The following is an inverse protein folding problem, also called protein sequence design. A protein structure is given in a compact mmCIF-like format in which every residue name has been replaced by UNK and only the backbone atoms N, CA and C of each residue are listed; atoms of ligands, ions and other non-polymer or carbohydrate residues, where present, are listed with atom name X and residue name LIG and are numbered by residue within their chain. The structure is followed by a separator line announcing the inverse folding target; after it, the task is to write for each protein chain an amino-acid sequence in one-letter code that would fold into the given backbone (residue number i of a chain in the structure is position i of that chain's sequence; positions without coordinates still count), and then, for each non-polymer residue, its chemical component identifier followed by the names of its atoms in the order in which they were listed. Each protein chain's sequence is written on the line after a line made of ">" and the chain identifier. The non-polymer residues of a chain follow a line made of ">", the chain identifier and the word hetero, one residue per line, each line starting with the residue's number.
data_IF_173409771476
#
_entry.id   IF_173409771476
#
_cell.length_a   1.000
_cell.length_b   1.000
_cell.length_c   1.000
_cell.angle_alpha   90.00
_cell.angle_beta   90.00
_cell.angle_gamma   90.00
#
_symmetry.space_group_name_H-M   'P 1'
#
loop_
_entity.id
_entity.type
_entity.pdbx_description
1 polymer ?
#
# COMPACT_ATOMS: atom_id res chain seq x y z
N UNK A 1 -28.51 -13.05 -18.46
CA UNK A 1 -27.11 -12.04 -18.19
C UNK A 1 -27.35 -12.40 -16.72
N UNK A 2 -26.01 -12.86 -15.98
CA UNK A 2 -25.49 -12.91 -14.53
C UNK A 2 -25.38 -11.58 -13.93
N UNK A 3 -26.30 -10.59 -13.09
CA UNK A 3 -25.95 -9.49 -12.65
C UNK A 3 -24.21 -9.31 -12.06
N UNK A 4 -23.54 -8.17 -12.53
CA UNK A 4 -22.35 -7.95 -11.81
C UNK A 4 -21.93 -8.31 -10.69
N UNK A 5 -22.92 -8.89 -9.54
CA UNK A 5 -22.80 -8.60 -8.40
C UNK A 5 -23.25 -10.31 -8.24
N UNK A 6 -23.51 -10.93 -9.15
CA UNK A 6 -23.82 -12.52 -8.67
C UNK A 6 -22.64 -13.22 -9.31
N UNK A 7 -21.85 -12.66 -10.41
CA UNK A 7 -20.59 -13.24 -10.78
C UNK A 7 -19.51 -12.86 -9.56
N UNK A 8 -19.39 -12.05 -9.02
CA UNK A 8 -18.85 -11.64 -8.55
C UNK A 8 -18.27 -12.25 -6.75
N UNK A 9 -19.48 -12.29 -6.47
CA UNK A 9 -19.68 -13.39 -5.44
C UNK A 9 -19.23 -14.94 -5.58
N UNK A 10 -19.59 -15.25 -6.90
CA UNK A 10 -18.88 -17.10 -7.46
C UNK A 10 -17.76 -16.67 -7.46
N UNK A 11 -16.93 -15.72 -7.67
CA UNK A 11 -15.48 -15.36 -8.00
C UNK A 11 -14.90 -15.13 -6.30
N UNK A 12 -15.54 -14.40 -5.70
CA UNK A 12 -15.02 -14.80 -3.75
C UNK A 12 -15.23 -15.86 -3.29
N UNK A 13 -15.74 -16.66 -4.13
CA UNK A 13 -16.08 -17.87 -3.15
C UNK A 13 -15.02 -18.72 -4.36
N UNK A 14 -14.55 -18.94 -5.10
CA UNK A 14 -13.66 -18.88 -6.27
C UNK A 14 -12.21 -18.77 -5.78
N UNK A 15 -11.95 -17.59 -5.56
CA UNK A 15 -11.02 -17.17 -5.02
C UNK A 15 -9.92 -17.85 -3.79
N UNK A 16 -8.90 -17.41 -3.49
CA UNK A 16 -8.03 -17.98 -2.94
C UNK A 16 -6.54 -16.80 -1.91
N UNK A 17 -7.02 -17.14 -0.75
CA UNK A 17 -6.27 -16.44 0.56
C UNK A 17 -4.98 -16.00 -0.07
N UNK A 18 -4.22 -14.88 -0.18
CA UNK A 18 -3.21 -14.82 0.14
C UNK A 18 -2.26 -15.40 0.42
N UNK A 19 -0.73 -15.58 0.43
CA UNK A 19 0.28 -16.48 1.02
C UNK A 19 0.13 -17.69 0.56
N UNK A 20 -1.08 -18.79 -0.15
CA UNK A 20 -1.66 -19.83 0.01
C UNK A 20 -1.22 -20.22 -2.04
N UNK A 21 -0.89 -21.65 -2.14
CA UNK A 21 0.40 -21.78 -3.70
C UNK A 21 -1.26 -22.53 -4.36
N UNK A 22 -1.08 -21.25 -5.73
CA UNK A 22 -2.37 -21.84 -6.75
C UNK A 22 -2.24 -23.28 -6.30
N UNK A 23 -4.13 -23.43 -6.21
CA UNK A 23 -3.91 -25.16 -7.03
C UNK A 23 -4.47 -25.26 -7.49
N UNK A 24 -4.55 -26.55 -8.31
CA UNK A 24 -4.94 -26.89 -10.12
C UNK A 24 -6.41 -26.56 -10.21
N UNK A 25 -7.36 -27.01 -9.18
CA UNK A 25 -8.94 -26.49 -8.88
C UNK A 25 -9.63 -25.71 -9.47
N UNK A 26 -8.48 -24.41 -8.78
CA UNK A 26 -9.11 -22.55 -9.33
C UNK A 26 -8.29 -21.75 -10.02
N UNK A 27 -7.87 -22.77 -10.96
CA UNK A 27 -7.30 -22.44 -12.41
C UNK A 27 -8.09 -22.15 -13.29
N UNK A 28 -8.52 -21.22 -14.13
CA UNK A 28 -9.46 -21.29 -14.95
C UNK A 28 -8.56 -21.21 -16.29
N UNK A 29 -8.77 -22.31 -17.07
CA UNK A 29 -8.11 -21.98 -18.99
C UNK A 29 -9.31 -21.54 -19.80
N UNK A 30 -9.06 -20.19 -20.06
CA UNK A 30 -10.17 -19.24 -20.94
C UNK A 30 -9.53 -19.04 -22.24
N UNK A 31 -10.79 -19.59 -23.41
CA UNK A 31 -9.79 -19.81 -24.94
C UNK A 31 -9.29 -17.47 -25.30
N UNK A 32 -8.50 -17.54 -25.62
CA UNK A 32 -8.57 -15.90 -26.10
C UNK A 32 -8.60 -16.27 -27.25
N UNK A 33 -9.32 -15.02 -27.99
CA UNK A 33 -9.64 -14.48 -29.55
C UNK A 33 -8.68 -15.04 -30.65
N UNK A 34 -7.18 -15.10 -30.36
CA UNK A 34 -6.45 -15.97 -31.16
C UNK A 34 -6.04 -17.09 -31.26
N UNK A 35 -6.38 -17.81 -29.71
CA UNK A 35 -6.70 -19.26 -29.92
C UNK A 35 -7.69 -19.74 -30.50
N UNK A 36 -8.89 -19.26 -30.80
CA UNK A 36 -10.14 -19.76 -31.22
C UNK A 36 -10.14 -19.82 -33.01
N UNK A 37 -9.27 -18.59 -33.51
CA UNK A 37 -8.77 -18.37 -34.75
C UNK A 37 -7.89 -19.60 -35.13
N UNK A 38 -6.95 -20.08 -34.08
CA UNK A 38 -5.62 -21.17 -34.20
C UNK A 38 -6.53 -22.35 -34.49
N UNK A 39 -7.53 -22.41 -33.81
CA UNK A 39 -8.49 -23.92 -33.71
C UNK A 39 -9.02 -23.84 -34.92
N UNK A 40 -9.83 -22.96 -35.46
CA UNK A 40 -10.49 -22.81 -36.44
C UNK A 40 -9.81 -23.44 -37.49
N UNK A 41 -8.45 -22.32 -37.60
CA UNK A 41 -6.94 -22.64 -38.73
C UNK A 41 -6.97 -24.12 -38.72
N UNK A 42 -6.51 -24.89 -37.41
CA UNK A 42 -6.03 -25.94 -37.63
C UNK A 42 -7.53 -27.39 -38.07
N UNK A 43 -8.54 -26.55 -38.05
CA UNK A 43 -9.60 -27.33 -37.90
C UNK A 43 -10.03 -27.48 -39.30
N UNK A 44 -9.32 -26.47 -40.31
CA UNK A 44 -9.63 -26.15 -41.78
C UNK A 44 -8.82 -27.15 -42.26
N UNK A 45 -7.64 -26.92 -41.79
CA UNK A 45 -6.62 -27.44 -42.27
C UNK A 45 -6.60 -29.39 -42.34
N UNK A 46 -7.12 -29.17 -41.13
CA UNK A 46 -7.88 -30.93 -41.38
C UNK A 46 -8.65 -31.33 -42.42
N UNK A 47 -9.37 -30.58 -42.40
CA UNK A 47 -10.75 -31.00 -43.61
C UNK A 47 -10.08 -30.70 -44.59
N UNK A 48 -9.30 -29.90 -45.25
CA UNK A 48 -8.80 -29.84 -46.47
C UNK A 48 -7.94 -31.31 -46.81
N UNK A 49 -6.93 -31.63 -45.53
CA UNK A 49 -6.33 -32.66 -45.66
C UNK A 49 -7.49 -33.92 -45.90
N UNK A 50 -8.32 -34.06 -45.04
CA UNK A 50 -9.58 -35.04 -45.66
C UNK A 50 -10.13 -35.16 -46.91
N UNK A 51 -10.91 -33.72 -47.22
CA UNK A 51 -10.94 -33.48 -48.27
C UNK A 51 -10.31 -33.77 -49.88
N UNK A 52 -9.08 -33.03 -49.92
CA UNK A 52 -8.14 -33.44 -51.35
C UNK A 52 -7.11 -34.94 -50.79
N UNK A 53 -7.25 -35.41 -49.82
CA UNK A 53 -5.95 -36.82 -49.47
C UNK A 53 -4.86 -36.45 -49.25
N UNK A 54 -4.66 -34.84 -48.67
CA UNK A 54 -3.33 -34.67 -48.90
C UNK A 54 -2.44 -34.73 -47.53
N UNK A 55 -1.46 -34.95 -48.03
CA UNK A 55 -0.56 -36.02 -47.03
C UNK A 55 0.08 -34.37 -45.91
N UNK A 56 0.28 -33.82 -46.57
CA UNK A 56 1.09 -32.28 -46.00
C UNK A 56 0.36 -31.22 -45.37
N UNK A 57 -1.59 -31.68 -45.58
CA UNK A 57 -1.90 -30.62 -44.71
C UNK A 57 -2.44 -31.55 -43.56
N UNK A 58 -2.37 -32.77 -43.44
CA UNK A 58 -2.65 -33.13 -42.16
C UNK A 58 -1.28 -33.45 -41.39
N UNK A 59 0.31 -33.13 -41.92
CA UNK A 59 1.06 -33.14 -41.01
C UNK A 59 1.18 -32.03 -40.79
N UNK A 60 0.91 -30.49 -41.35
CA UNK A 60 0.99 -29.45 -40.74
C UNK A 60 -0.39 -29.29 -39.42
N UNK A 61 -1.60 -29.52 -39.85
CA UNK A 61 -2.78 -29.74 -39.10
C UNK A 61 -2.37 -30.33 -37.65
N UNK A 62 -1.49 -31.72 -37.79
CA UNK A 62 -1.28 -32.06 -35.94
C UNK A 62 -0.06 -31.56 -35.36
N UNK A 63 0.87 -30.73 -36.44
CA UNK A 63 2.10 -29.99 -36.08
C UNK A 63 1.34 -29.04 -34.85
N UNK A 64 0.50 -28.16 -35.78
CA UNK A 64 -0.05 -27.19 -34.75
C UNK A 64 -1.51 -27.32 -34.14
N UNK A 65 -1.36 -28.29 -34.09
CA UNK A 65 -2.60 -28.90 -32.52
C UNK A 65 -1.33 -29.28 -31.71
N UNK A 66 -0.31 -30.21 -32.19
CA UNK A 66 0.94 -30.54 -30.95
C UNK A 66 1.36 -28.95 -30.14
N UNK A 67 1.84 -28.51 -31.25
CA UNK A 67 2.23 -26.64 -30.57
C UNK A 67 0.94 -26.20 -29.48
N UNK A 68 -0.09 -26.41 -30.09
CA UNK A 68 -1.16 -25.56 -29.14
C UNK A 68 -1.39 -26.48 -27.52
N UNK A 69 -1.40 -27.48 -28.08
CA UNK A 69 -1.25 -28.52 -26.63
C UNK A 69 -0.09 -28.01 -25.69
N UNK A 70 1.15 -28.21 -26.25
CA UNK A 70 2.20 -27.40 -25.05
C UNK A 70 2.56 -26.31 -24.77
N UNK A 71 1.52 -25.54 -25.96
CA UNK A 71 1.25 -23.99 -25.32
C UNK A 71 0.27 -24.37 -23.81
N UNK A 72 -0.84 -24.73 -24.40
CA UNK A 72 -1.99 -25.22 -23.27
C UNK A 72 -1.22 -25.44 -21.96
N UNK A 73 -0.38 -26.54 -21.69
CA UNK A 73 0.05 -27.10 -20.94
C UNK A 73 1.18 -25.97 -20.05
N UNK A 74 2.32 -25.03 -21.03
CA UNK A 74 3.03 -24.14 -20.57
C UNK A 74 2.26 -23.13 -19.89
N UNK A 75 0.72 -22.71 -20.35
CA UNK A 75 -0.02 -21.28 -19.75
C UNK A 75 -0.63 -21.77 -18.31
N UNK A 76 -1.16 -23.28 -18.22
CA UNK A 76 -1.59 -23.73 -16.94
C UNK A 76 -0.55 -23.89 -16.01
N UNK A 77 0.88 -24.44 -16.35
CA UNK A 77 1.97 -24.77 -15.50
C UNK A 77 2.46 -23.12 -15.11
N UNK A 78 2.58 -21.85 -16.16
CA UNK A 78 2.73 -20.64 -15.76
C UNK A 78 2.40 -20.32 -14.46
N UNK A 79 0.91 -20.71 -13.83
CA UNK A 79 0.13 -20.09 -12.93
C UNK A 79 0.25 -21.08 -12.15
N UNK A 80 0.27 -22.28 -12.23
CA UNK A 80 0.47 -23.70 -10.89
C UNK A 80 0.97 -23.16 -9.97
N UNK A 81 0.84 -23.26 -8.81
CA UNK A 81 1.81 -23.30 -7.65
C UNK A 81 2.19 -22.27 -7.23
N UNK A 82 1.84 -20.85 -7.98
CA UNK A 82 2.19 -19.45 -7.20
C UNK A 82 1.58 -19.16 -6.06
N UNK A 83 2.32 -18.42 -5.54
CA UNK A 83 2.08 -18.17 -4.19
C UNK A 83 1.98 -16.49 -4.51
N UNK A 84 0.98 -15.92 -3.91
CA UNK A 84 0.80 -14.30 -4.31
C UNK A 84 0.51 -13.48 -3.10
N UNK A 85 1.58 -13.45 -2.00
CA UNK A 85 1.12 -12.16 -1.15
C UNK A 85 0.88 -11.10 -1.05
N UNK A 86 -0.05 -9.98 0.02
CA UNK A 86 -0.28 -8.78 -0.69
C UNK A 86 0.92 -8.00 0.53
N UNK A 87 1.51 -7.20 0.17
CA UNK A 87 1.82 -5.69 0.77
C UNK A 87 0.41 -4.58 0.81
N UNK A 88 0.73 -4.33 1.95
CA UNK A 88 -0.50 -3.44 2.36
C UNK A 88 0.20 -2.04 1.97
N UNK A 89 0.11 -0.90 1.65
CA UNK A 89 0.93 0.71 1.62
C UNK A 89 0.74 1.00 3.00
N UNK A 90 1.92 1.42 3.07
CA UNK A 90 1.58 2.13 4.39
C UNK A 90 1.25 3.23 5.33
N UNK A 91 1.02 4.14 4.17
CA UNK A 91 0.16 5.38 4.40
C UNK A 91 -0.38 5.95 3.13
N UNK A 92 -2.26 5.98 3.26
CA UNK A 92 -2.77 6.33 2.06
C UNK A 92 -3.41 7.39 2.51
N UNK A 93 -4.24 8.49 1.72
CA UNK A 93 -4.69 9.69 2.38
C UNK A 93 -5.30 9.64 1.40
N UNK A 94 -6.92 10.20 1.72
CA UNK A 94 -7.76 10.15 0.69
C UNK A 94 -8.02 11.23 -0.49
N UNK A 95 -8.82 10.44 -1.49
CA UNK A 95 -8.27 11.57 -2.90
C UNK A 95 -6.52 11.27 -3.52
N UNK A 96 -6.16 10.66 -2.57
CA UNK A 96 -4.39 9.93 -3.43
C UNK A 96 -4.31 8.47 -4.00
N UNK A 97 -3.26 8.06 -4.24
CA UNK A 97 -3.23 6.39 -4.58
C UNK A 97 -2.72 5.77 -3.73
N UNK A 98 -3.15 4.42 -3.43
CA UNK A 98 -2.85 3.35 -2.73
C UNK A 98 -2.14 2.47 -3.71
N UNK A 99 -0.78 2.48 -3.22
CA UNK A 99 0.31 1.47 -4.05
C UNK A 99 0.01 0.24 -3.31
N UNK A 100 -0.84 -0.84 -3.84
CA UNK A 100 -0.61 -2.37 -3.00
C UNK A 100 0.33 -3.26 -3.63
N UNK A 101 1.81 -3.75 -3.20
CA UNK A 101 2.29 -4.58 -3.91
C UNK A 101 1.93 -6.16 -3.61
N UNK A 102 2.21 -6.89 -4.67
CA UNK A 102 1.38 -8.14 -4.71
C UNK A 102 3.23 -8.88 -4.91
N UNK A 103 3.55 -9.54 -3.99
CA UNK A 103 4.68 -10.20 -3.90
C UNK A 103 4.24 -11.25 -4.46
N UNK A 104 5.11 -12.08 -5.46
CA UNK A 104 4.93 -13.30 -6.00
C UNK A 104 5.88 -14.58 -5.75
N UNK A 105 6.17 -15.84 -5.66
CA UNK A 105 7.05 -16.84 -5.26
C UNK A 105 6.45 -17.64 -6.02
N UNK A 106 7.11 -17.86 -6.77
CA UNK A 106 6.81 -19.44 -8.04
C UNK A 106 7.92 -20.11 -7.82
N UNK A 107 8.91 -20.13 -7.15
CA UNK A 107 9.96 -21.35 -6.80
C UNK A 107 10.54 -21.53 -7.94
N UNK A 108 10.46 -20.86 -9.42
CA UNK A 108 11.04 -20.91 -10.40
C UNK A 108 10.95 -19.86 -11.22
N UNK A 109 11.11 -19.98 -12.75
CA UNK A 109 10.86 -18.89 -13.93
C UNK A 109 9.62 -18.70 -14.22
N UNK A 110 8.72 -17.76 -14.80
CA UNK A 110 7.63 -17.79 -14.70
C UNK A 110 7.55 -16.10 -15.55
N UNK A 111 6.76 -16.00 -16.71
CA UNK A 111 6.59 -14.92 -17.55
C UNK A 111 5.41 -14.58 -17.59
N UNK A 112 5.19 -13.12 -17.78
CA UNK A 112 4.47 -12.71 -18.46
C UNK A 112 3.22 -12.91 -17.18
N UNK A 113 2.71 -12.63 -16.12
CA UNK A 113 1.91 -12.61 -15.19
C UNK A 113 1.52 -11.39 -15.27
N UNK A 114 -0.37 -11.40 -15.14
CA UNK A 114 -0.65 -9.62 -15.07
C UNK A 114 -1.26 -9.94 -13.90
N UNK A 115 -1.21 -8.85 -13.25
CA UNK A 115 -2.08 -8.39 -11.74
C UNK A 115 -3.28 -7.49 -12.01
N UNK A 116 -4.08 -7.67 -11.68
CA UNK A 116 -5.52 -7.20 -12.61
C UNK A 116 -6.26 -6.73 -10.92
N UNK A 117 -6.45 -5.84 -10.75
CA UNK A 117 -7.67 -5.14 -9.94
C UNK A 117 -8.53 -4.37 -10.63
N UNK A 118 -9.80 -3.86 -10.42
CA UNK A 118 -10.77 -3.10 -11.17
C UNK A 118 -10.80 -2.49 -11.65
N UNK A 119 -9.80 -1.48 -11.56
CA UNK A 119 -9.21 0.06 -11.78
C UNK A 119 -7.59 0.21 -12.03
N UNK A 120 -6.88 -1.02 -11.87
CA UNK A 120 -5.33 -0.85 -12.16
C UNK A 120 -5.00 -2.81 -12.26
N UNK A 121 -3.87 -2.14 -13.46
CA UNK A 121 -2.87 -3.78 -13.52
C UNK A 121 -1.72 -3.36 -13.63
N UNK A 122 -1.04 -4.43 -13.18
CA UNK A 122 0.71 -4.63 -13.47
C UNK A 122 1.07 -5.42 -14.30
N UNK A 123 2.15 -5.74 -14.78
CA UNK A 123 2.67 -6.86 -15.58
C UNK A 123 4.18 -7.04 -14.73
N UNK A 124 4.42 -8.70 -14.53
CA UNK A 124 5.35 -8.99 -13.94
C UNK A 124 5.66 -10.08 -14.60
N UNK A 125 7.60 -10.55 -14.67
CA UNK A 125 8.14 -11.74 -14.76
C UNK A 125 9.01 -12.16 -13.24
N UNK A 126 9.09 -13.10 -13.17
CA UNK A 126 9.73 -13.86 -12.10
C UNK A 126 10.78 -14.75 -12.76
N UNK A 127 11.62 -14.12 -13.37
CA UNK A 127 12.89 -14.90 -13.90
C UNK A 127 13.79 -15.67 -12.88
N UNK A 128 13.78 -15.36 -11.94
CA UNK A 128 14.74 -15.87 -10.42
C UNK A 128 13.40 -16.82 -9.61
N UNK A 129 12.23 -16.47 -9.98
CA UNK A 129 11.12 -17.38 -9.34
C UNK A 129 10.08 -16.77 -8.32
N UNK A 130 10.96 -15.23 -8.14
CA UNK A 130 10.15 -14.44 -7.32
C UNK A 130 9.98 -13.12 -7.72
N UNK A 131 8.92 -12.15 -7.08
CA UNK A 131 9.26 -10.73 -7.96
C UNK A 131 7.65 -9.97 -7.25
N UNK A 132 7.86 -9.09 -7.48
CA UNK A 132 6.77 -7.75 -6.91
C UNK A 132 5.97 -6.91 -8.52
N UNK A 133 4.99 -6.82 -7.78
CA UNK A 133 3.89 -6.27 -8.97
C UNK A 133 3.41 -5.52 -8.08
N UNK A 134 3.06 -3.59 -8.49
CA UNK A 134 2.92 -2.32 -7.49
C UNK A 134 1.72 -2.08 -8.57
N UNK A 135 0.03 -2.21 -7.89
CA UNK A 135 -0.96 -2.02 -7.99
C UNK A 135 -1.26 -0.16 -7.78
N UNK A 136 -1.18 0.66 -8.78
CA UNK A 136 -2.00 2.13 -8.32
C UNK A 136 -3.48 2.06 -7.75
N UNK A 137 -3.71 1.64 -6.62
CA UNK A 137 -5.39 1.86 -6.50
C UNK A 137 -5.83 3.22 -5.88
N UNK A 138 -6.93 3.98 -6.55
CA UNK A 138 -7.72 5.02 -6.13
C UNK A 138 -7.75 4.76 -5.02
N UNK A 139 -8.04 5.68 -3.88
CA UNK A 139 -8.11 6.21 -2.61
C UNK A 139 -8.71 6.94 -2.59
N UNK A 140 -10.45 5.96 -1.74
CA UNK A 140 -11.44 6.53 -1.73
C UNK A 140 -11.66 7.23 -0.80
N UNK A 141 -12.82 7.78 -0.07
CA UNK A 141 -13.17 8.54 1.26
C UNK A 141 -12.17 7.96 2.22
N UNK A 142 -12.46 8.89 3.64
CA UNK A 142 -11.53 8.28 4.68
C UNK A 142 -11.92 7.16 5.31
N UNK A 143 -11.39 6.13 5.57
CA UNK A 143 -11.99 5.00 6.53
C UNK A 143 -11.42 4.07 5.93
N UNK A 144 -11.92 2.40 6.66
CA UNK A 144 -11.78 1.09 6.29
C UNK A 144 -12.18 0.91 5.31
N UNK A 145 -11.67 0.75 4.14
CA UNK A 145 -11.92 0.07 2.73
C UNK A 145 -11.92 -1.79 2.73
N UNK A 146 -12.54 -2.37 2.16
CA UNK A 146 -11.79 -3.92 2.01
C UNK A 146 -11.22 -4.11 0.52
N UNK A 147 -9.98 -5.01 0.36
CA UNK A 147 -9.37 -5.04 -0.54
C UNK A 147 -10.19 -5.61 -1.79
N UNK A 148 -10.18 -4.87 -3.10
CA UNK A 148 -10.79 -5.47 -4.02
C UNK A 148 -10.53 -6.99 -4.75
N UNK A 149 -10.66 -7.56 -5.20
CA UNK A 149 -10.69 -8.73 -5.68
C UNK A 149 -9.70 -8.97 -6.61
N UNK A 150 -8.36 -9.35 -6.57
CA UNK A 150 -7.66 -9.83 -7.20
C UNK A 150 -7.58 -10.61 -8.41
N UNK A 151 -7.50 -10.37 -9.96
CA UNK A 151 -7.27 -11.31 -10.94
C UNK A 151 -5.91 -11.48 -11.20
N UNK A 152 -4.81 -12.43 -11.17
CA UNK A 152 -3.79 -13.02 -11.78
C UNK A 152 -4.11 -13.99 -13.06
N UNK A 153 -3.47 -13.46 -14.00
CA UNK A 153 -3.56 -13.80 -15.49
C UNK A 153 -2.39 -14.28 -16.12
N UNK A 154 -1.94 -15.36 -16.77
CA UNK A 154 -1.31 -15.31 -17.93
C UNK A 154 -1.92 -16.04 -19.05
N UNK A 155 -1.10 -15.16 -20.41
CA UNK A 155 -1.54 -15.71 -21.66
C UNK A 155 -0.02 -16.18 -22.39
N UNK A 156 0.87 -16.83 -21.28
CA UNK A 156 2.37 -16.84 -22.35
C UNK A 156 1.85 -18.62 -22.13
N UNK A 157 2.80 -19.06 -23.31
CA UNK A 157 3.59 -18.41 -24.04
C UNK A 157 3.04 -17.65 -25.42
N UNK A 158 2.53 -18.41 -25.86
CA UNK A 158 1.39 -18.00 -27.26
C UNK A 158 0.50 -17.30 -27.07
N UNK A 159 -0.44 -16.99 -26.51
CA UNK A 159 -1.48 -16.25 -26.06
C UNK A 159 -2.68 -17.24 -26.51
N UNK A 160 -2.80 -18.08 -27.17
CA UNK A 160 -3.74 -19.46 -27.21
C UNK A 160 -5.21 -19.68 -26.25
N UNK A 161 -4.51 -19.81 -24.87
CA UNK A 161 -5.13 -19.62 -23.93
C UNK A 161 -4.98 -18.60 -22.90
N UNK A 162 -5.87 -18.32 -21.83
CA UNK A 162 -5.54 -17.59 -20.87
C UNK A 162 -5.92 -18.18 -19.32
N UNK A 163 -4.74 -18.67 -18.91
CA UNK A 163 -5.06 -19.17 -17.47
C UNK A 163 -5.32 -17.51 -16.44
N UNK A 164 -6.29 -17.67 -15.56
CA UNK A 164 -7.28 -17.35 -14.57
C UNK A 164 -7.00 -17.83 -13.04
N UNK A 165 -6.62 -16.68 -12.54
CA UNK A 165 -7.04 -17.14 -10.69
C UNK A 165 -7.72 -15.82 -10.02
N UNK A 166 -7.89 -16.23 -9.28
CA UNK A 166 -8.69 -15.19 -8.26
C UNK A 166 -8.01 -15.21 -6.90
N UNK A 167 -7.45 -13.85 -6.35
CA UNK A 167 -7.33 -13.74 -4.94
C UNK A 167 -8.36 -12.75 -4.21
N UNK A 168 -8.47 -13.33 -3.20
CA UNK A 168 -9.41 -12.43 -2.17
C UNK A 168 -8.47 -12.56 -0.84
N UNK A 169 -8.54 -11.08 -0.35
CA UNK A 169 -8.00 -11.21 0.90
C UNK A 169 -9.03 -10.81 1.90
N UNK A 170 -9.06 -10.52 3.14
CA UNK A 170 -10.23 -10.16 4.16
C UNK A 170 -9.75 -9.08 5.02
N UNK A 171 -8.34 -8.32 4.38
CA UNK A 171 -7.12 -7.23 5.13
C UNK A 171 -8.20 -5.88 4.48
N UNK A 172 -8.32 -4.58 5.27
CA UNK A 172 -8.85 -3.50 4.76
C UNK A 172 -7.79 -2.68 4.70
N UNK A 173 -7.81 -1.54 3.88
CA UNK A 173 -7.02 -0.70 3.33
C UNK A 173 -7.61 0.40 4.26
N UNK A 174 -6.62 1.07 5.10
CA UNK A 174 -6.84 1.75 5.74
C UNK A 174 -6.44 3.75 4.95
N UNK A 175 -7.40 4.03 4.74
CA UNK A 175 -7.09 5.51 4.06
C UNK A 175 -7.86 6.40 5.09
N UNK A 176 -6.50 7.40 5.44
CA UNK A 176 -6.50 9.01 6.46
C UNK A 176 -6.99 9.62 5.52
N UNK A 177 -7.58 11.23 6.48
CA UNK A 177 -8.12 11.87 5.86
C UNK A 177 -7.30 12.71 5.15
N UNK A 178 -7.80 13.22 3.93
CA UNK A 178 -6.98 14.59 3.13
C UNK A 178 -6.03 15.03 3.99
N UNK A 179 -4.77 15.99 3.91
CA UNK A 179 -4.79 16.88 5.01
C UNK A 179 -4.86 17.94 4.36
N UNK A 180 -5.32 18.57 5.10
CA UNK A 180 -5.70 20.14 4.31
C UNK A 180 -5.34 21.55 5.33
N UNK A 181 -4.15 21.87 4.91
CA UNK A 181 -3.22 23.14 5.79
C UNK A 181 -3.90 24.13 5.45
N UNK A 182 -4.58 24.80 6.52
CA UNK A 182 -4.79 26.44 6.84
C UNK A 182 -3.42 27.01 7.03
N UNK A 183 -3.83 28.42 6.48
CA UNK A 183 -2.83 29.25 6.67
C UNK A 183 -3.06 29.77 8.02
N UNK A 184 -1.82 29.20 9.39
CA UNK A 184 -2.40 29.59 10.76
C UNK A 184 -1.73 31.50 10.26
N UNK A 185 -2.08 32.38 10.95
CA UNK A 185 -1.97 33.29 11.08
C UNK A 185 -0.41 33.37 11.82
N UNK A 186 0.75 33.53 11.88
CA UNK A 186 2.34 33.20 12.79
C UNK A 186 2.08 33.32 13.78
N UNK A 187 0.91 33.86 14.61
CA UNK A 187 0.84 34.41 16.06
C UNK A 187 1.22 33.23 16.95
N UNK A 188 1.51 31.39 16.06
CA UNK A 188 1.54 30.53 17.27
C UNK A 188 3.20 30.46 16.82
N UNK A 189 4.32 31.06 16.19
CA UNK A 189 5.19 30.57 15.79
C UNK A 189 5.82 30.93 17.65
N UNK A 190 5.89 30.12 18.54
CA UNK A 190 6.07 30.45 19.97
C UNK A 190 7.29 28.93 20.00
N UNK A 191 7.91 28.38 19.01
CA UNK A 191 8.49 27.32 18.71
C UNK A 191 10.05 27.42 17.51
N UNK A 192 9.81 28.46 17.87
CA UNK A 192 11.35 28.61 16.73
C UNK A 192 12.19 28.02 17.68
N UNK A 193 13.20 27.17 17.24
CA UNK A 193 13.93 26.11 17.99
C UNK A 193 14.56 27.26 19.28
N UNK A 194 14.54 26.51 20.39
CA UNK A 194 15.07 27.00 21.22
C UNK A 194 16.56 26.74 21.40
N UNK A 195 17.07 26.99 20.46
CA UNK A 195 18.70 26.87 21.25
C UNK A 195 18.51 27.38 22.75
N UNK A 196 19.57 26.76 23.48
CA UNK A 196 19.55 26.83 24.65
C UNK A 196 19.89 28.77 25.14
N UNK A 197 19.51 29.78 24.51
CA UNK A 197 19.57 30.65 24.52
C UNK A 197 19.72 31.45 26.05
N UNK A 198 18.89 31.09 27.05
CA UNK A 198 18.64 31.38 28.67
C UNK A 198 20.20 30.88 29.13
N UNK A 199 21.09 31.73 29.86
CA UNK A 199 22.26 31.33 30.61
C UNK A 199 21.63 31.08 31.95
N UNK A 200 21.51 29.75 32.17
CA UNK A 200 20.57 29.27 33.41
C UNK A 200 21.40 29.30 34.73
N UNK A 201 22.95 29.51 34.10
CA UNK A 201 23.64 29.65 35.97
C UNK A 201 25.07 29.33 35.47
N UNK A 202 26.40 29.06 36.39
CA UNK A 202 27.55 28.57 36.20
C UNK A 202 27.44 26.96 37.69
N UNK A 203 27.40 26.27 37.11
CA UNK A 203 27.97 24.73 37.43
C UNK A 203 29.45 24.11 37.16
N UNK A 204 29.64 23.74 38.39
CA UNK A 204 31.12 23.10 38.41
C UNK A 204 31.40 22.38 37.27
N UNK A 205 32.24 22.49 36.59
CA UNK A 205 32.64 21.70 35.44
C UNK A 205 33.08 20.44 35.82
N UNK A 206 32.21 19.29 34.95
CA UNK A 206 32.76 18.08 34.86
C UNK A 206 33.67 17.32 33.68
N UNK A 207 34.31 16.48 34.24
CA UNK A 207 35.56 16.22 33.03
C UNK A 207 34.71 15.18 31.67
N UNK A 208 34.53 16.11 30.52
CA UNK A 208 33.41 16.18 29.42
C UNK A 208 32.82 16.94 29.03
N UNK A 209 33.10 18.19 29.55
CA UNK A 209 32.50 19.24 29.03
C UNK A 209 32.94 20.35 27.98
N UNK A 210 32.45 20.60 26.74
CA UNK A 210 32.78 21.34 25.45
C UNK A 210 34.15 22.23 26.35
N UNK A 211 35.06 22.62 25.47
CA UNK A 211 35.80 23.73 26.24
C UNK A 211 35.10 25.14 25.88
N UNK A 212 34.41 25.20 25.20
CA UNK A 212 33.72 26.44 24.75
C UNK A 212 32.49 26.81 25.93
N UNK A 213 32.38 25.77 26.52
CA UNK A 213 31.34 26.30 27.71
C UNK A 213 31.83 26.18 29.06
N UNK A 214 33.26 26.26 29.18
CA UNK A 214 33.51 26.54 30.49
C UNK A 214 34.51 28.38 30.39
N UNK A 215 34.27 28.53 31.93
CA UNK A 215 33.77 29.82 32.30
C UNK A 215 35.24 30.45 32.82
N UNK A 216 36.15 30.03 31.93
CA UNK A 216 37.17 30.66 31.70
C UNK A 216 38.12 31.89 32.52
N UNK A 217 37.14 32.94 31.95
CA UNK A 217 37.20 34.27 32.84
C UNK A 217 36.94 34.01 34.44
N UNK A 218 35.98 32.93 34.76
CA UNK A 218 35.76 33.14 36.26
C UNK A 218 36.78 31.92 36.64
N UNK A 219 37.52 31.25 36.34
CA UNK A 219 38.65 30.64 36.69
C UNK A 219 39.89 31.06 37.31
N UNK A 220 40.19 32.40 36.37
CA UNK A 220 41.63 33.06 36.27
C UNK A 220 41.29 34.03 37.41
N UNK A 221 40.09 34.19 38.09
CA UNK A 221 39.98 34.86 39.00
C UNK A 221 39.79 34.11 40.64
N UNK A 222 39.32 33.25 40.29
CA UNK A 222 38.70 31.83 41.38
C UNK A 222 39.48 30.81 42.05
N UNK A 223 40.03 30.60 40.79
CA UNK A 223 40.95 29.00 40.98
C UNK A 223 39.73 27.84 41.00
N UNK A 224 38.38 28.10 40.63
CA UNK A 224 37.30 26.88 40.90
C UNK A 224 36.71 27.13 39.04
N UNK A 225 36.90 25.60 38.21
CA UNK A 225 36.67 25.68 36.87
C UNK A 225 35.02 25.47 37.07
N UNK A 226 34.28 26.28 36.15
CA UNK A 226 32.89 26.51 35.92
C UNK A 226 32.24 26.53 35.06
N UNK A 227 31.65 25.63 34.71
CA UNK A 227 30.86 25.45 33.06
C UNK A 227 29.71 26.40 33.13
N UNK A 228 29.02 26.85 32.14
CA UNK A 228 27.78 27.69 31.87
C UNK A 228 26.77 26.61 31.62
N UNK A 229 25.95 26.90 32.32
CA UNK A 229 25.01 25.41 32.23
C UNK A 229 23.78 27.17 31.28
N UNK A 230 22.99 26.45 30.62
CA UNK A 230 22.18 26.94 29.85
C UNK A 230 20.35 26.14 29.84
N UNK A 231 19.37 26.34 30.40
CA UNK A 231 18.31 26.30 30.65
C UNK A 231 17.60 25.79 28.99
N UNK A 232 17.25 24.65 28.49
CA UNK A 232 16.77 24.03 27.59
C UNK A 232 14.80 24.29 28.36
N UNK A 233 14.01 25.02 27.37
CA UNK A 233 13.14 25.25 28.41
C UNK A 233 12.04 24.05 28.20
N UNK A 234 11.12 24.18 28.80
CA UNK A 234 10.35 22.52 28.78
C UNK A 234 9.77 22.79 27.85
N UNK A 235 9.77 21.90 26.61
CA UNK A 235 9.25 21.19 25.50
C UNK A 235 7.51 21.19 25.55
N UNK A 236 6.80 22.14 25.24
CA UNK A 236 5.17 23.06 25.37
C UNK A 236 4.54 21.34 25.29
N UNK A 237 3.62 21.22 25.85
CA UNK A 237 3.24 20.45 25.69
C UNK A 237 1.93 20.37 25.18
N UNK A 238 1.86 20.08 23.57
CA UNK A 238 0.87 20.30 22.32
C UNK A 238 -0.05 19.23 22.69
N UNK A 239 -1.50 19.76 22.54
CA UNK A 239 -2.39 19.35 22.47
C UNK A 239 -3.44 19.95 21.08
N UNK A 240 -3.57 18.39 20.16
CA UNK A 240 -4.15 18.51 19.10
C UNK A 240 -5.85 18.48 19.27
N UNK A 241 -7.10 19.22 19.51
CA UNK A 241 -8.20 19.22 20.17
C UNK A 241 -9.28 19.30 18.67
N UNK A 242 -9.89 17.88 18.55
CA UNK A 242 -10.92 18.28 17.82
C UNK A 242 -12.24 19.59 17.68
N UNK A 243 -12.18 19.96 18.89
CA UNK A 243 -13.42 21.39 18.78
C UNK A 243 -12.96 22.49 18.81
N UNK A 244 -11.42 22.50 18.85
CA UNK A 244 -10.39 23.70 18.51
C UNK A 244 -10.42 23.66 17.03
N UNK A 245 -10.89 22.68 16.48
CA UNK A 245 -10.76 22.98 14.91
C UNK A 245 -12.50 23.64 14.58
N UNK A 246 -12.16 24.38 13.56
CA UNK A 246 -13.32 24.87 13.00
C UNK A 246 -13.90 24.03 11.48
N UNK A 247 -15.07 24.42 11.26
CA UNK A 247 -16.03 23.85 10.24
C UNK A 247 -16.52 22.47 10.13
N UNK A 248 -16.93 21.81 8.99
CA UNK A 248 -17.61 20.65 9.36
C UNK A 248 -16.62 19.36 9.81
N UNK A 249 -17.53 18.44 10.31
CA UNK A 249 -16.69 17.24 10.73
C UNK A 249 -15.35 17.05 10.10
N UNK A 250 -15.30 16.65 8.71
CA UNK A 250 -14.77 16.16 7.57
C UNK A 250 -13.57 17.14 7.65
N UNK A 251 -13.44 18.60 7.49
CA UNK A 251 -12.72 19.45 7.54
C UNK A 251 -11.88 19.83 8.94
N UNK A 252 -12.61 19.29 10.02
CA UNK A 252 -11.52 19.33 10.96
C UNK A 252 -10.58 18.33 11.11
N UNK A 253 -11.10 16.75 10.36
CA UNK A 253 -10.15 15.61 10.19
C UNK A 253 -8.77 15.79 9.72
N UNK A 254 -9.66 16.72 8.36
CA UNK A 254 -8.20 16.85 7.56
C UNK A 254 -6.94 18.24 7.94
N UNK A 255 -7.93 18.92 8.98
CA UNK A 255 -7.04 19.73 9.62
C UNK A 255 -5.84 19.45 10.59
N UNK A 256 -6.53 18.33 11.41
CA UNK A 256 -6.08 17.54 12.20
C UNK A 256 -4.92 16.93 11.32
N UNK A 257 -4.87 16.06 10.60
CA UNK A 257 -4.30 15.36 9.62
C UNK A 257 -3.03 15.66 9.56
N UNK A 258 -3.26 17.30 8.98
CA UNK A 258 -2.09 18.39 8.23
C UNK A 258 -1.39 18.53 9.50
N UNK A 259 -2.22 18.86 11.13
CA UNK A 259 -0.97 19.44 12.57
C UNK A 259 0.10 18.30 12.51
N UNK A 260 -0.87 16.88 12.81
CA UNK A 260 -0.09 15.73 13.18
C UNK A 260 1.33 15.00 12.11
N UNK A 261 1.05 16.05 10.57
CA UNK A 261 2.00 15.68 9.73
C UNK A 261 3.00 16.08 10.17
N UNK A 262 2.86 17.77 10.42
CA UNK A 262 3.43 19.37 10.85
C UNK A 262 4.14 18.82 11.83
N UNK A 263 3.77 18.56 12.97
CA UNK A 263 4.49 17.90 14.31
C UNK A 263 5.46 17.04 14.43
N UNK A 264 5.11 15.74 13.73
CA UNK A 264 5.86 14.62 13.54
C UNK A 264 7.31 15.10 12.37
N UNK A 265 7.14 15.73 11.47
CA UNK A 265 8.49 16.86 10.80
C UNK A 265 9.15 17.30 11.89
N UNK A 266 8.70 18.33 12.41
CA UNK A 266 9.10 19.07 13.70
C UNK A 266 10.18 17.93 14.76
N UNK A 267 9.45 16.86 14.69
CA UNK A 267 9.83 16.07 15.88
C UNK A 267 8.97 16.42 17.33
N UNK A 268 8.58 17.10 17.19
CA UNK A 268 7.60 17.75 18.44
C UNK A 268 6.68 16.64 19.18
N UNK A 269 6.38 16.16 20.90
CA UNK A 269 5.62 15.60 21.64
C UNK A 269 4.44 16.47 21.10
N UNK A 270 3.29 15.70 21.27
CA UNK A 270 1.79 15.74 20.76
C UNK A 270 1.06 15.23 21.03
N UNK A 271 -0.35 15.34 21.60
CA UNK A 271 -1.38 13.86 22.40
C UNK A 271 -2.66 14.76 21.23
N UNK A 272 -3.39 13.49 20.61
CA UNK A 272 -4.50 13.85 20.03
C UNK A 272 -5.38 13.68 20.98
N UNK A 273 -6.70 14.81 21.16
CA UNK A 273 -7.82 14.63 21.58
C UNK A 273 -9.10 14.80 20.42
N UNK A 274 -9.83 13.51 20.41
CA UNK A 274 -10.99 13.23 18.95
C UNK A 274 -12.20 12.77 20.38
N UNK A 275 -13.20 13.73 20.10
CA UNK A 275 -14.56 12.86 20.81
C UNK A 275 -14.73 11.43 21.02
N UNK A 276 -14.43 11.23 22.08
CA UNK A 276 -14.58 10.08 23.20
C UNK A 276 -12.93 9.24 22.72
N UNK A 277 -12.39 9.41 21.81
CA UNK A 277 -10.56 9.01 21.74
C UNK A 277 -9.60 10.19 22.15
N UNK A 278 -8.87 9.55 23.22
CA UNK A 278 -7.94 10.81 23.83
C UNK A 278 -6.63 9.85 23.74
N UNK A 279 -5.71 10.19 22.51
CA UNK A 279 -4.14 9.72 22.86
C UNK A 279 -3.23 10.73 23.45
N UNK A 280 -2.41 10.00 24.32
CA UNK A 280 -1.85 10.61 25.41
C UNK A 280 -0.34 11.25 24.58
N UNK A 281 0.45 12.10 24.78
CA UNK A 281 1.51 12.67 24.16
C UNK A 281 2.58 11.44 24.25
N UNK A 282 2.85 11.38 22.99
CA UNK A 282 3.99 10.80 22.47
C UNK A 282 4.55 10.96 21.00
N UNK A 283 5.87 10.85 20.60
CA UNK A 283 6.62 11.56 19.27
C UNK A 283 7.25 9.98 18.96
N UNK A 284 7.47 10.19 17.82
CA UNK A 284 7.94 9.24 16.98
C UNK A 284 7.35 8.62 15.79
N UNK A 285 7.14 7.79 15.16
CA UNK A 285 6.39 6.97 13.84
C UNK A 285 5.20 6.44 14.55
N UNK A 286 5.29 5.76 16.02
CA UNK A 286 4.52 5.18 16.14
C UNK A 286 3.44 5.92 16.63
N UNK A 287 3.97 7.52 17.19
CA UNK A 287 2.71 8.54 18.04
C UNK A 287 2.37 8.79 16.27
N UNK A 288 2.90 9.03 15.48
CA UNK A 288 2.28 9.84 14.27
C UNK A 288 1.46 8.38 14.14
N UNK A 289 1.04 6.86 13.79
CA UNK A 289 0.72 6.08 12.68
C UNK A 289 -0.87 5.87 13.81
N UNK A 290 -0.47 6.09 14.96
CA UNK A 290 -1.54 5.88 15.81
C UNK A 290 -2.77 7.18 16.19
N UNK A 291 -2.02 8.27 15.80
CA UNK A 291 -2.71 9.19 15.38
C UNK A 291 -3.34 9.54 14.30
N UNK A 292 -3.07 9.11 13.08
CA UNK A 292 -3.59 9.12 11.80
C UNK A 292 -4.65 7.53 11.66
N UNK A 293 -4.62 6.42 12.58
CA UNK A 293 -5.29 5.84 12.67
C UNK A 293 -6.65 6.37 13.53
N UNK A 294 -6.40 6.90 14.23
CA UNK A 294 -7.63 7.30 14.88
C UNK A 294 -8.23 8.04 14.31
N UNK A 295 -7.96 9.11 13.12
CA UNK A 295 -8.73 9.99 12.71
C UNK A 295 -9.43 8.66 11.77
N UNK A 296 -8.44 8.46 11.16
CA UNK A 296 -8.92 7.38 10.06
C UNK A 296 -10.59 6.65 10.84
N UNK A 297 -10.73 6.26 11.81
CA UNK A 297 -11.53 5.49 12.70
C UNK A 297 -12.62 6.08 13.07
N UNK A 298 -12.41 6.87 13.51
CA UNK A 298 -13.24 8.49 13.67
C UNK A 298 -14.87 8.50 13.39
N UNK A 299 -15.72 8.18 13.31
CA UNK A 299 -16.65 8.40 12.92
C UNK A 299 -17.63 9.77 13.77
N UNK A 300 -18.29 11.50 13.37
CA UNK A 300 -18.79 12.11 13.87
C UNK A 300 -19.65 11.18 14.81
N UNK A 301 -20.87 12.03 15.41
CA UNK A 301 -21.50 11.25 15.94
C UNK A 301 -22.44 12.22 15.03
N UNK A 302 -23.50 11.95 13.96
CA UNK A 302 -24.28 12.35 12.71
C UNK A 302 -24.47 11.97 11.76
N UNK A 303 -23.49 11.12 11.68
CA UNK A 303 -23.19 10.34 10.11
C UNK A 303 -24.52 9.16 10.15
N UNK A 304 -25.64 9.19 9.49
CA UNK A 304 -26.43 8.00 9.59
C UNK A 304 -26.10 7.03 8.83
N UNK A 305 -25.82 5.69 9.07
CA UNK A 305 -24.77 4.56 8.87
C UNK A 305 -25.69 4.64 7.25
N UNK A 306 -24.72 4.41 6.39
CA UNK A 306 -24.70 4.33 4.80
C UNK A 306 -24.69 2.59 4.47
N UNK A 307 -25.50 1.59 4.61
CA UNK A 307 -26.04 0.89 4.14
C UNK A 307 -24.94 -0.61 4.05
N UNK A 308 -25.57 -1.86 4.60
CA UNK A 308 -25.23 -3.02 4.53
C UNK A 308 -24.32 -3.21 3.10
#
# INVERSE_FOLDING_TARGET
>A
MLSRASRQRWWRRAAIAPGTPLPQRRLFLLPTRFGLGWAVLVLLLLLFGINYQNSLAYGLSFWLFAVAAVALLRTWRNLLGLRASLRLPAETFAGGEARLGVMLDGGRARHAIEVHAPEASASVSLPEGHGEADLALPAGARGEHPLPLLRLESAWPLGLVRAVAWLASDETLLVYPRPLVEEIPEHRQAGAGLEATDFAGLRRAEPGDSPARLAWKQWSRTGVLAAKAFSVPPRQQLWLDYDACRGDPETRLSILCARVLAHHQAGDRYGLRLPGVTLAQGEGAAQRRQALTALARFRPAGTPGGVR
#
